data_IF_871676106897
#
_entry.id   IF_871676106897
#
_cell.length_a   1.000
_cell.length_b   1.000
_cell.length_c   1.000
_cell.angle_alpha   90.00
_cell.angle_beta   90.00
_cell.angle_gamma   90.00
#
_symmetry.space_group_name_H-M   'P 1'
#
loop_
_entity.id
_entity.type
_entity.pdbx_description
1 polymer ?
#
# COMPACT_ATOMS: atom_id res chain seq x y z
N UNK A 1 8.92 28.80 1.86
CA UNK A 1 8.33 29.85 2.26
C UNK A 1 6.72 29.81 2.13
N UNK A 2 6.00 30.04 3.32
CA UNK A 2 4.43 30.36 3.09
C UNK A 2 3.83 30.50 2.04
N UNK A 3 2.80 30.43 1.29
CA UNK A 3 2.06 30.60 0.52
C UNK A 3 1.14 31.93 0.94
N UNK A 4 0.48 32.85 -0.04
CA UNK A 4 0.15 34.30 0.76
C UNK A 4 -1.32 33.59 1.26
N UNK A 5 -1.92 32.78 0.48
CA UNK A 5 -3.49 32.04 0.77
C UNK A 5 -3.33 31.68 2.31
N UNK A 6 -2.57 30.71 2.41
CA UNK A 6 -1.90 30.32 3.98
C UNK A 6 -1.65 30.82 4.84
N UNK A 7 -1.24 32.65 4.33
CA UNK A 7 -0.86 33.93 5.53
C UNK A 7 -2.01 34.27 5.88
N UNK A 8 -3.13 34.59 4.69
CA UNK A 8 -4.30 34.89 5.16
C UNK A 8 -4.79 34.01 5.79
N UNK A 9 -5.19 33.05 5.43
CA UNK A 9 -5.80 31.68 6.26
C UNK A 9 -5.58 32.08 7.62
N UNK A 10 -4.30 32.16 7.99
CA UNK A 10 -3.87 31.76 9.23
C UNK A 10 -4.00 33.37 10.15
N UNK A 11 -4.16 33.94 9.32
CA UNK A 11 -4.49 36.04 10.01
C UNK A 11 -5.89 35.90 10.36
N UNK A 12 -6.72 35.53 9.17
CA UNK A 12 -8.83 34.88 9.10
C UNK A 12 -8.86 33.91 10.68
N UNK A 13 -8.16 33.21 10.75
CA UNK A 13 -8.31 31.92 11.97
C UNK A 13 -8.19 33.13 13.09
N UNK A 14 -7.19 33.65 13.27
CA UNK A 14 -7.03 34.28 14.55
C UNK A 14 -7.78 35.49 14.69
N UNK A 15 -8.31 36.43 14.00
CA UNK A 15 -9.23 36.96 14.09
C UNK A 15 -10.76 36.54 14.12
N UNK A 16 -10.80 35.47 13.58
CA UNK A 16 -12.55 35.14 13.54
C UNK A 16 -12.74 34.23 15.31
N UNK A 17 -11.29 33.28 15.66
CA UNK A 17 -12.14 32.76 16.75
C UNK A 17 -10.90 32.86 18.30
N UNK A 18 -10.53 33.85 17.89
CA UNK A 18 -9.62 34.70 18.85
C UNK A 18 -8.39 33.74 19.30
N UNK A 19 -7.52 32.61 18.57
CA UNK A 19 -6.57 31.64 18.96
C UNK A 19 -6.02 31.25 17.75
N UNK A 20 -5.10 30.48 18.41
CA UNK A 20 -3.82 30.09 17.10
C UNK A 20 -4.93 28.59 16.61
N UNK A 21 -4.86 28.13 15.04
CA UNK A 21 -5.03 26.78 14.77
C UNK A 21 -4.40 25.80 15.83
N UNK A 22 -4.55 24.48 15.15
CA UNK A 22 -3.74 23.66 15.78
C UNK A 22 -2.24 23.42 14.88
N UNK A 23 -1.09 23.44 15.33
CA UNK A 23 -0.12 23.69 14.96
C UNK A 23 0.28 22.21 15.45
N UNK A 24 1.77 22.05 14.40
CA UNK A 24 2.46 20.67 14.70
C UNK A 24 3.65 20.46 15.02
N UNK A 25 4.18 19.50 15.30
CA UNK A 25 5.76 19.60 15.86
C UNK A 25 6.34 20.41 15.99
N UNK A 26 6.26 20.90 14.31
CA UNK A 26 7.57 21.91 14.03
C UNK A 26 6.40 23.53 14.24
N UNK A 27 5.83 23.56 14.36
CA UNK A 27 4.75 25.20 15.17
C UNK A 27 4.25 25.43 13.42
N UNK A 28 3.59 24.38 12.17
CA UNK A 28 3.19 25.02 11.00
C UNK A 28 1.94 24.26 11.50
N UNK A 29 0.75 25.37 10.95
CA UNK A 29 -0.81 24.85 11.62
C UNK A 29 -1.21 23.69 10.15
N UNK A 30 -1.36 23.23 10.88
CA UNK A 30 -2.17 21.48 10.65
C UNK A 30 -3.12 21.24 9.74
N UNK A 31 -3.33 22.19 9.41
CA UNK A 31 -4.53 21.98 8.70
C UNK A 31 -4.32 22.95 7.15
N UNK A 32 -2.99 23.37 6.90
CA UNK A 32 -2.08 23.64 6.02
C UNK A 32 -1.21 22.62 5.73
N UNK A 33 -0.05 22.38 6.69
CA UNK A 33 0.72 21.38 6.36
C UNK A 33 0.63 20.11 6.96
N UNK A 34 -0.52 19.31 7.24
CA UNK A 34 -0.94 18.10 7.61
C UNK A 34 -0.73 16.97 6.86
N UNK A 35 -0.53 17.80 5.34
CA UNK A 35 -0.40 16.56 4.41
C UNK A 35 0.69 16.66 3.78
N UNK A 36 1.04 15.51 3.20
CA UNK A 36 2.60 15.93 1.96
C UNK A 36 1.88 16.33 0.46
N UNK A 37 3.19 16.85 -0.01
CA UNK A 37 2.74 17.35 -1.67
C UNK A 37 2.43 16.31 -2.07
N UNK A 38 3.21 14.78 -1.90
CA UNK A 38 3.20 13.82 -2.84
C UNK A 38 1.77 13.04 -2.91
N UNK A 39 1.06 13.13 -1.52
CA UNK A 39 -0.63 12.61 -1.63
C UNK A 39 -1.15 13.47 -1.98
N UNK A 40 -1.03 14.20 -2.60
CA UNK A 40 -2.35 15.39 -2.95
C UNK A 40 -1.47 15.87 -4.43
N UNK A 41 -0.42 15.40 -4.88
CA UNK A 41 -0.08 15.88 -6.29
C UNK A 41 -0.82 14.72 -7.48
N UNK A 42 -0.71 15.88 -8.09
CA UNK A 42 -1.61 14.97 -9.92
C UNK A 42 -0.74 14.56 -10.27
N UNK A 43 0.82 14.59 -10.73
CA UNK A 43 1.65 13.54 -10.89
C UNK A 43 1.85 12.17 -10.34
N UNK A 44 1.20 12.06 -9.11
CA UNK A 44 0.87 10.82 -8.38
C UNK A 44 0.54 9.11 -8.74
N UNK A 45 -0.43 9.26 -10.00
CA UNK A 45 -0.52 8.33 -10.76
C UNK A 45 0.31 7.79 -11.41
N UNK A 46 1.32 8.57 -12.24
CA UNK A 46 2.76 8.35 -12.39
C UNK A 46 4.03 7.83 -11.61
N UNK A 47 3.89 8.58 -10.21
CA UNK A 47 4.73 7.94 -9.28
C UNK A 47 4.41 6.08 -9.22
N UNK A 48 2.81 6.15 -8.84
CA UNK A 48 2.50 4.46 -8.84
C UNK A 48 2.54 3.46 -10.07
N UNK A 49 2.74 4.34 -10.75
CA UNK A 49 2.61 3.29 -12.21
C UNK A 49 4.58 3.44 -12.81
N UNK A 50 5.08 3.67 -11.61
CA UNK A 50 6.72 3.86 -12.34
C UNK A 50 6.99 4.44 -13.23
N UNK A 51 6.38 5.49 -13.49
CA UNK A 51 6.25 6.60 -15.01
C UNK A 51 7.51 8.03 -14.19
N UNK A 52 8.95 8.10 -14.60
CA UNK A 52 9.65 8.97 -13.71
C UNK A 52 9.94 9.73 -15.36
N UNK A 53 10.09 11.18 -14.73
CA UNK A 53 10.79 11.94 -15.56
C UNK A 53 12.83 11.59 -15.42
N UNK A 54 13.52 11.49 -16.33
CA UNK A 54 14.95 10.96 -16.18
C UNK A 54 15.78 12.14 -16.15
N UNK A 55 15.48 13.10 -17.33
CA UNK A 55 16.35 13.93 -17.90
C UNK A 55 15.18 15.85 -17.70
N UNK A 56 15.50 17.40 -18.16
CA UNK A 56 14.70 17.90 -18.26
C UNK A 56 14.25 18.25 -19.83
N UNK A 57 13.15 18.29 -20.34
CA UNK A 57 12.28 18.62 -21.38
C UNK A 57 12.91 16.92 -22.27
N UNK A 58 12.49 15.69 -21.82
CA UNK A 58 13.22 15.03 -22.33
C UNK A 58 10.85 14.53 -22.12
N UNK A 59 10.88 13.12 -23.99
CA UNK A 59 9.82 12.55 -23.47
C UNK A 59 8.22 12.29 -22.81
N UNK A 60 9.40 11.89 -21.17
CA UNK A 60 8.78 11.74 -20.43
C UNK A 60 8.49 13.09 -19.81
N UNK A 61 9.19 13.94 -19.22
CA UNK A 61 8.70 15.63 -18.66
C UNK A 61 7.45 16.16 -20.24
N UNK A 62 7.89 15.70 -20.80
CA UNK A 62 6.26 15.91 -21.82
C UNK A 62 4.85 15.70 -21.53
N UNK A 63 5.02 14.20 -21.27
CA UNK A 63 3.88 13.31 -21.09
C UNK A 63 3.32 13.97 -19.46
N UNK A 64 4.26 14.42 -18.90
CA UNK A 64 4.08 15.16 -17.50
C UNK A 64 4.25 13.89 -15.83
N UNK A 65 4.84 13.10 -16.04
CA UNK A 65 5.31 11.96 -15.43
C UNK A 65 6.23 12.24 -14.10
N UNK A 66 6.32 11.42 -13.13
CA UNK A 66 6.78 11.56 -11.98
C UNK A 66 8.41 12.71 -11.80
N UNK A 67 8.24 13.40 -11.41
CA UNK A 67 9.87 14.35 -10.78
C UNK A 67 10.28 13.57 -10.07
N UNK A 68 10.16 12.42 -9.44
CA UNK A 68 10.85 12.12 -8.02
C UNK A 68 12.22 11.86 -8.58
N UNK A 69 13.04 11.75 -9.84
CA UNK A 69 14.10 11.35 -10.34
C UNK A 69 14.84 12.51 -10.30
N UNK A 70 14.44 13.65 -10.74
CA UNK A 70 14.80 15.02 -10.92
C UNK A 70 15.23 15.74 -9.84
N UNK A 71 15.25 14.90 -8.46
CA UNK A 71 15.04 14.77 -7.07
C UNK A 71 13.95 16.15 -6.52
N UNK A 72 12.42 15.97 -6.85
CA UNK A 72 11.49 16.22 -5.88
C UNK A 72 11.25 15.61 -4.48
N UNK A 73 11.38 16.51 -4.03
CA UNK A 73 11.41 16.34 -2.47
C UNK A 73 9.81 16.51 -1.87
N UNK A 74 8.61 15.95 -2.81
CA UNK A 74 7.18 15.94 -2.68
C UNK A 74 7.10 15.17 -1.22
N UNK A 75 7.40 13.95 -1.35
CA UNK A 75 7.49 12.65 -0.47
C UNK A 75 7.55 12.96 0.84
N UNK A 76 8.86 14.23 0.62
CA UNK A 76 8.96 14.31 3.03
C UNK A 76 8.63 15.80 3.23
N UNK A 77 8.04 16.54 2.21
CA UNK A 77 7.54 17.48 2.55
C UNK A 77 6.00 18.18 2.27
N UNK A 78 5.78 18.36 3.77
CA UNK A 78 4.62 18.73 4.52
C UNK A 78 4.33 20.40 4.00
N UNK A 79 3.24 20.59 3.06
CA UNK A 79 2.62 21.51 2.91
C UNK A 79 1.42 21.10 1.72
N UNK A 80 0.38 22.17 1.82
CA UNK A 80 -0.76 22.64 0.76
C UNK A 80 -0.24 23.01 -0.64
N UNK A 81 0.85 22.89 -1.23
CA UNK A 81 0.75 23.66 -2.16
C UNK A 81 0.74 23.16 -3.82
N UNK A 82 0.03 21.67 -3.36
CA UNK A 82 -0.45 21.02 -4.34
C UNK A 82 -2.13 21.30 -4.69
N UNK A 83 -2.54 21.60 -3.56
CA UNK A 83 -3.81 22.05 -3.73
C UNK A 83 -4.57 23.51 -3.37
N UNK A 84 -3.80 24.27 -2.66
CA UNK A 84 -3.91 25.55 -2.54
C UNK A 84 -2.98 26.46 -3.97
N UNK A 85 -2.15 25.88 -4.29
CA UNK A 85 -1.22 26.84 -5.80
C UNK A 85 -0.74 28.24 -4.84
N UNK A 86 0.27 28.48 -5.78
CA UNK A 86 0.85 29.93 -5.85
C UNK A 86 0.22 30.77 -6.96
N UNK A 87 0.36 32.29 -6.74
CA UNK A 87 -0.10 32.91 -7.48
C UNK A 87 -1.44 33.00 -8.16
N UNK A 88 -2.22 32.95 -6.64
CA UNK A 88 -3.72 33.19 -7.16
C UNK A 88 -4.41 31.93 -7.52
N UNK A 89 -3.74 30.28 -6.66
CA UNK A 89 -3.96 28.95 -7.38
C UNK A 89 -3.75 29.00 -8.73
N UNK A 90 -3.11 29.57 -9.41
CA UNK A 90 -2.71 29.03 -10.98
C UNK A 90 -2.06 27.94 -11.12
N UNK A 91 -0.97 27.86 -10.18
CA UNK A 91 0.33 26.78 -10.87
C UNK A 91 0.95 26.74 -9.21
N UNK A 92 2.31 25.60 -9.02
CA UNK A 92 3.10 25.52 -8.16
C UNK A 92 4.51 24.88 -8.99
N UNK A 93 5.51 24.66 -8.16
CA UNK A 93 6.76 24.11 -9.09
C UNK A 93 6.56 22.76 -9.70
N UNK A 94 5.58 21.82 -8.98
CA UNK A 94 5.72 20.28 -9.92
C UNK A 94 5.06 20.65 -11.09
N UNK A 95 3.67 21.11 -10.92
CA UNK A 95 2.83 21.69 -12.17
C UNK A 95 3.98 22.66 -12.77
N UNK A 96 4.71 23.26 -12.55
CA UNK A 96 5.36 23.88 -13.78
C UNK A 96 6.85 23.36 -14.15
N UNK A 97 6.66 22.05 -14.07
CA UNK A 97 7.98 21.05 -14.40
C UNK A 97 9.09 21.09 -13.41
N UNK A 98 9.05 21.55 -12.23
CA UNK A 98 9.99 21.75 -11.39
C UNK A 98 9.55 21.24 -10.41
N UNK A 99 10.80 19.81 -9.69
CA UNK A 99 10.38 19.22 -8.74
C UNK A 99 9.91 19.79 -7.44
N UNK A 100 9.52 19.65 -6.46
CA UNK A 100 9.29 19.85 -5.20
C UNK A 100 10.73 20.53 -4.58
N UNK A 101 11.31 21.76 -3.82
CA UNK A 101 12.57 22.00 -3.42
C UNK A 101 12.50 21.42 -1.62
N UNK A 102 11.58 21.22 -1.08
CA UNK A 102 11.32 21.28 -0.06
C UNK A 102 11.17 22.53 1.04
N UNK A 103 10.67 23.86 0.48
CA UNK A 103 11.27 24.68 1.27
C UNK A 103 10.01 25.13 2.40
N UNK A 104 9.23 24.05 3.18
CA UNK A 104 8.22 24.16 4.12
C UNK A 104 8.85 22.73 5.44
N UNK A 105 10.13 22.21 4.99
CA UNK A 105 10.83 21.11 5.93
C UNK A 105 12.18 21.81 6.37
N UNK A 106 12.24 21.25 7.83
CA UNK A 106 13.55 22.19 8.72
C UNK A 106 15.23 21.31 8.11
N UNK A 107 15.64 22.59 7.84
CA UNK A 107 16.87 22.53 7.44
C UNK A 107 16.70 22.70 6.01
N UNK A 108 15.35 23.49 5.44
CA UNK A 108 15.70 24.18 3.67
C UNK A 108 17.03 25.08 3.49
N UNK A 109 17.79 24.58 2.27
CA UNK A 109 18.81 25.58 1.96
C UNK A 109 19.84 24.38 2.38
N UNK A 110 20.17 23.26 3.57
CA UNK A 110 21.02 22.77 3.38
C UNK A 110 20.68 21.07 3.04
N UNK A 111 19.12 20.85 3.16
CA UNK A 111 18.63 19.29 3.14
C UNK A 111 19.25 18.84 1.28
N UNK A 112 20.37 19.02 1.19
CA UNK A 112 20.89 18.62 0.12
C UNK A 112 20.39 19.18 -1.31
N UNK A 113 21.69 19.16 -2.42
CA UNK A 113 21.31 19.56 -3.45
C UNK A 113 19.90 19.51 -3.76
N UNK A 114 19.39 20.97 -4.95
CA UNK A 114 18.00 20.92 -5.12
C UNK A 114 17.34 19.86 -6.31
N UNK A 115 18.70 19.26 -7.31
CA UNK A 115 18.15 18.55 -7.85
C UNK A 115 18.42 16.51 -7.98
N UNK A 116 18.98 17.02 -6.46
CA UNK A 116 19.44 15.55 -5.73
C UNK A 116 18.84 14.89 -5.92
N UNK A 117 18.33 13.41 -5.75
CA UNK A 117 17.40 12.09 -5.46
C UNK A 117 17.66 12.02 -4.00
N UNK A 118 16.70 12.54 -3.31
CA UNK A 118 17.01 12.40 -1.78
C UNK A 118 16.04 10.73 -1.61
N UNK A 119 17.11 9.64 -1.10
CA UNK A 119 16.51 8.46 -0.75
C UNK A 119 15.30 8.42 0.20
N UNK A 120 14.39 8.00 0.06
CA UNK A 120 12.78 7.84 0.72
C UNK A 120 13.29 7.54 2.07
N UNK A 121 13.42 8.23 3.06
CA UNK A 121 12.97 7.62 4.45
C UNK A 121 12.48 7.03 4.64
N UNK A 122 11.74 5.83 5.09
CA UNK A 122 10.94 5.15 4.86
C UNK A 122 10.14 5.40 6.42
N UNK A 123 9.35 6.33 6.52
CA UNK A 123 8.59 6.62 7.72
C UNK A 123 7.23 6.88 7.44
N UNK A 124 6.39 5.78 7.63
CA UNK A 124 5.10 6.52 7.27
C UNK A 124 4.83 6.84 6.08
N UNK A 125 5.13 6.08 4.54
CA UNK A 125 4.37 6.04 3.59
C UNK A 125 4.97 5.41 2.29
N UNK A 126 4.43 3.83 2.99
CA UNK A 126 5.06 3.06 2.25
C UNK A 126 4.45 2.46 1.05
N UNK A 127 3.81 3.60 -0.10
CA UNK A 127 3.27 3.34 -0.74
C UNK A 127 3.75 2.44 -1.64
N UNK A 128 5.53 3.36 -2.37
CA UNK A 128 6.09 2.32 -3.41
C UNK A 128 6.43 0.76 -2.75
N UNK A 129 6.19 0.62 -1.71
CA UNK A 129 6.57 -1.10 -1.28
C UNK A 129 5.25 -1.29 -0.34
N UNK A 130 3.73 -1.34 -0.76
CA UNK A 130 2.47 -1.62 -0.15
C UNK A 130 2.62 -2.83 -0.82
N UNK A 131 2.25 -2.56 -2.42
CA UNK A 131 2.53 -3.96 -3.32
C UNK A 131 3.37 -5.07 -3.11
N UNK A 132 4.86 -5.04 -2.12
CA UNK A 132 5.70 -5.82 -2.31
C UNK A 132 5.76 -6.07 -1.12
N UNK A 133 5.19 -5.12 0.25
CA UNK A 133 4.87 -5.72 1.33
C UNK A 133 3.10 -6.39 1.14
N UNK A 134 2.31 -6.19 0.64
CA UNK A 134 1.04 -6.79 0.41
C UNK A 134 1.46 -8.29 -0.38
N UNK A 135 2.44 -8.26 -1.09
CA UNK A 135 2.61 -9.64 -1.85
C UNK A 135 3.44 -10.44 -1.15
N UNK A 136 4.71 -9.81 -0.12
CA UNK A 136 5.19 -10.67 0.95
C UNK A 136 4.11 -11.02 1.96
N UNK A 137 3.53 -10.58 2.48
CA UNK A 137 1.95 -10.65 3.83
C UNK A 137 1.47 -12.17 3.05
N UNK A 138 0.70 -11.72 2.36
CA UNK A 138 -0.03 -12.71 1.06
C UNK A 138 0.88 -14.16 0.91
N UNK A 139 2.08 -14.09 0.79
CA UNK A 139 2.63 -15.38 0.08
C UNK A 139 3.18 -16.24 1.72
N UNK A 140 3.26 -15.16 2.90
CA UNK A 140 3.62 -15.60 4.30
C UNK A 140 2.28 -16.01 4.73
N UNK A 141 1.18 -16.08 4.53
CA UNK A 141 0.62 -16.30 4.75
C UNK A 141 -0.11 -17.46 4.68
N UNK A 142 -0.07 -17.55 2.76
CA UNK A 142 -0.44 -18.97 2.10
C UNK A 142 0.39 -19.83 2.53
N UNK A 143 1.81 -19.71 2.54
CA UNK A 143 3.08 -20.40 3.17
C UNK A 143 2.42 -21.16 4.42
N UNK A 144 2.32 -20.04 5.43
CA UNK A 144 1.70 -20.50 6.97
C UNK A 144 0.27 -21.41 6.97
N UNK A 145 -0.55 -20.67 5.78
CA UNK A 145 -1.54 -22.61 5.85
C UNK A 145 -1.29 -23.40 5.22
N UNK A 146 -0.34 -23.62 4.37
CA UNK A 146 0.23 -25.13 3.70
C UNK A 146 0.69 -25.51 4.75
N UNK A 147 2.15 -24.74 5.74
CA UNK A 147 2.67 -25.27 6.88
C UNK A 147 1.83 -26.15 7.51
N UNK A 148 0.78 -25.50 8.05
CA UNK A 148 -0.23 -25.86 9.30
C UNK A 148 -1.15 -27.07 8.37
N UNK A 149 -1.17 -27.13 7.36
CA UNK A 149 -2.54 -28.33 6.66
C UNK A 149 -1.17 -29.35 6.63
N UNK A 150 0.02 -29.38 6.42
CA UNK A 150 0.94 -30.78 5.57
C UNK A 150 1.00 -31.11 7.63
N UNK A 151 1.82 -29.88 8.46
CA UNK A 151 2.30 -30.76 9.95
C UNK A 151 0.73 -31.23 10.33
N UNK A 152 -0.35 -30.50 10.24
CA UNK A 152 -1.54 -31.37 10.58
C UNK A 152 -2.50 -32.62 10.14
N UNK A 153 -1.96 -32.97 8.73
CA UNK A 153 -2.10 -33.90 8.04
C UNK A 153 -1.29 -35.17 8.70
N UNK A 154 -0.10 -34.73 8.77
CA UNK A 154 1.09 -35.92 9.24
C UNK A 154 0.83 -36.46 10.86
N UNK A 155 0.17 -35.06 11.49
CA UNK A 155 -0.29 -35.45 12.79
C UNK A 155 -1.20 -36.37 12.99
N UNK A 156 -2.39 -36.42 11.96
CA UNK A 156 -3.34 -37.01 12.21
C UNK A 156 -2.88 -38.54 11.68
N UNK A 157 -2.39 -38.49 10.77
CA UNK A 157 -1.56 -39.99 10.34
C UNK A 157 -1.21 -40.56 11.61
N UNK A 158 -0.09 -39.93 12.10
CA UNK A 158 0.53 -40.59 13.42
C UNK A 158 -0.56 -40.87 14.13
N UNK A 159 -1.01 -40.20 14.85
CA UNK A 159 -2.72 -40.52 15.61
C UNK A 159 -3.52 -41.91 14.86
N UNK A 160 -3.97 -42.00 14.11
CA UNK A 160 -4.29 -43.12 13.31
C UNK A 160 -3.35 -44.17 13.28
N UNK A 161 -2.22 -43.72 12.58
CA UNK A 161 -1.65 -44.90 12.66
C UNK A 161 -1.33 -45.66 14.05
N UNK A 162 -1.19 -45.17 15.49
CA UNK A 162 -0.88 -45.31 16.92
C UNK A 162 -2.51 -46.08 17.01
N UNK A 163 -3.34 -45.50 16.50
CA UNK A 163 -5.00 -46.08 17.10
C UNK A 163 -5.01 -47.10 16.44
N UNK A 164 -4.54 -47.24 15.25
CA UNK A 164 -4.81 -49.00 14.54
C UNK A 164 -3.72 -49.66 15.16
N UNK A 165 -2.34 -49.55 15.79
CA UNK A 165 -1.57 -50.71 16.32
C UNK A 165 -2.09 -50.95 17.97
N UNK A 166 -2.43 -49.88 18.61
CA UNK A 166 -3.27 -49.95 20.03
C UNK A 166 -4.27 -50.98 19.50
N UNK A 167 -5.30 -51.14 18.60
CA UNK A 167 -6.42 -51.80 18.19
C UNK A 167 -6.15 -53.16 17.36
N UNK A 168 -5.20 -53.42 17.61
CA UNK A 168 -4.48 -54.63 16.29
C UNK A 168 -4.86 -54.85 14.89
N UNK A 169 -5.37 -53.42 14.19
CA UNK A 169 -5.95 -53.46 13.33
C UNK A 169 -4.92 -53.41 11.94
N UNK A 170 -5.13 -54.65 11.24
CA UNK A 170 -4.15 -54.57 9.94
C UNK A 170 -4.25 -52.91 9.17
N UNK A 171 -3.52 -52.40 8.60
CA UNK A 171 -3.50 -51.59 7.75
C UNK A 171 -4.29 -51.68 6.15
N UNK A 172 -4.26 -53.06 5.90
CA UNK A 172 -5.12 -53.69 4.86
C UNK A 172 -6.50 -53.71 4.86
N UNK A 173 -6.59 -53.73 6.09
CA UNK A 173 -8.59 -53.98 6.33
C UNK A 173 -9.05 -52.18 6.31
N UNK A 174 -8.15 -51.41 7.29
CA UNK A 174 -8.33 -49.95 7.00
C UNK A 174 -8.82 -49.52 5.69
N UNK A 175 -7.71 -50.05 4.36
CA UNK A 175 -7.66 -49.46 3.32
C UNK A 175 -8.86 -49.86 2.58
N UNK A 176 -9.02 -51.13 2.94
CA UNK A 176 -10.60 -51.84 1.87
C UNK A 176 -11.58 -51.59 2.39
N UNK A 177 -11.95 -50.98 3.72
CA UNK A 177 -12.84 -50.13 4.35
C UNK A 177 -12.89 -48.93 3.69
N UNK A 178 -12.15 -47.97 3.30
CA UNK A 178 -12.10 -46.81 3.00
C UNK A 178 -12.75 -46.63 1.86
N UNK A 179 -11.72 -48.01 0.82
CA UNK A 179 -12.16 -48.08 -0.66
C UNK A 179 -13.98 -48.28 -0.52
N UNK A 180 -14.01 -49.41 -0.17
CA UNK A 180 -15.38 -49.39 0.27
C UNK A 180 -16.29 -48.52 0.34
N UNK A 181 -16.48 -47.13 1.64
CA UNK A 181 -16.75 -46.48 1.86
C UNK A 181 -17.19 -45.12 0.57
N UNK A 182 -15.83 -45.19 -0.43
CA UNK A 182 -15.58 -44.34 -1.31
C UNK A 182 -16.41 -45.31 -2.91
N UNK A 183 -16.74 -45.82 -3.12
CA UNK A 183 -17.48 -46.72 -3.72
C UNK A 183 -18.80 -46.31 -3.32
N UNK A 184 -19.54 -46.89 -2.30
CA UNK A 184 -20.74 -46.33 -1.75
C UNK A 184 -21.28 -45.39 -1.62
N UNK A 185 -20.35 -43.76 -1.38
CA UNK A 185 -20.29 -42.70 -1.88
C UNK A 185 -20.94 -42.47 -2.95
N UNK A 186 -20.03 -42.84 -4.19
CA UNK A 186 -20.34 -42.51 -5.63
C UNK A 186 -21.50 -43.18 -6.10
N UNK A 187 -21.42 -44.37 -5.76
CA UNK A 187 -23.33 -44.61 -5.88
C UNK A 187 -24.50 -44.40 -5.15
N UNK A 188 -23.93 -43.54 -4.54
CA UNK A 188 -25.02 -42.72 -3.34
C UNK A 188 -25.32 -41.58 -4.46
N UNK A 189 -24.38 -41.19 -4.60
CA UNK A 189 -24.21 -39.61 -5.80
C UNK A 189 -24.94 -39.84 -7.41
N UNK A 190 -24.45 -40.90 -7.77
CA UNK A 190 -24.91 -41.18 -9.00
C UNK A 190 -26.53 -41.57 -8.83
N UNK A 191 -27.20 -42.31 -7.71
CA UNK A 191 -28.44 -42.52 -7.46
C UNK A 191 -29.38 -40.67 -7.02
N UNK A 192 -28.61 -40.06 -6.84
CA UNK A 192 -29.29 -38.66 -6.52
C UNK A 192 -29.25 -37.92 -7.81
N UNK A 193 -28.45 -38.03 -8.66
CA UNK A 193 -28.36 -37.54 -10.24
C UNK A 193 -29.54 -38.15 -11.23
N UNK A 194 -29.81 -39.15 -10.72
CA UNK A 194 -30.68 -39.81 -11.50
C UNK A 194 -32.18 -39.55 -11.21
N UNK A 195 -32.14 -39.49 -9.66
CA UNK A 195 -33.79 -38.78 -9.36
C UNK A 195 -33.86 -37.29 -9.79
N UNK A 196 -33.07 -36.75 -9.65
CA UNK A 196 -32.91 -35.39 -10.15
C UNK A 196 -33.34 -35.10 -11.58
N UNK A 197 -32.69 -36.10 -12.41
CA UNK A 197 -33.20 -36.06 -13.90
C UNK A 197 -34.44 -36.57 -14.35
N UNK A 198 -34.97 -37.69 -13.54
CA UNK A 198 -36.38 -38.26 -13.38
C UNK A 198 -37.25 -37.38 -13.42
N UNK A 199 -37.13 -36.32 -11.89
CA UNK A 199 -37.98 -35.18 -11.92
C UNK A 199 -38.03 -34.05 -12.61
N UNK A 200 -37.42 -33.41 -13.53
CA UNK A 200 -37.45 -32.66 -14.80
C UNK A 200 -38.41 -33.05 -16.32
#
# INVERSE_FOLDING_TARGET
PPIADVMAGVITYILTFDKLPELDNMGRPSVFYGRRIHDTCYRRPAYDAGLFVQSFDDENAKKGYCLYYMGCKGPNTFNSCAVIKWNNSISYPIQSGHGCIGCAEPNFWDYGPLYSHIPYVHGIGIEATADKIGAGLSAGALGGVLAHAVVTNRQKHKLIKNQMDDLSINEEDFDKTESHLKNEKEKIEQKIKTEETDKL
#
